data_IF_774394633379
#
_entry.id   IF_774394633379
#
_cell.length_a   1.000
_cell.length_b   1.000
_cell.length_c   1.000
_cell.angle_alpha   90.00
_cell.angle_beta   90.00
_cell.angle_gamma   90.00
#
_symmetry.space_group_name_H-M   'P 1'
#
loop_
_entity.id
_entity.type
_entity.pdbx_description
1 polymer ?
#
# COMPACT_ATOMS: atom_id res chain seq x y z
N UNK A 1 -3.42 51.15 -33.40
CA UNK A 1 -2.27 51.50 -32.98
C UNK A 1 -2.04 49.70 -32.10
N UNK A 2 -1.18 49.09 -32.84
CA UNK A 2 -0.60 47.98 -32.52
C UNK A 2 0.25 47.79 -31.97
N UNK A 3 0.63 46.75 -30.99
CA UNK A 3 2.33 46.59 -29.76
C UNK A 3 2.32 45.10 -29.84
N UNK A 4 2.59 44.45 -30.42
CA UNK A 4 3.35 42.93 -30.52
C UNK A 4 4.31 43.02 -29.60
N UNK A 5 4.55 41.96 -28.82
CA UNK A 5 5.79 41.42 -27.75
C UNK A 5 5.83 40.36 -28.35
N UNK A 6 7.03 39.84 -28.17
CA UNK A 6 7.58 38.32 -28.85
C UNK A 6 8.06 37.63 -27.10
N UNK A 7 7.75 36.46 -26.76
CA UNK A 7 9.04 36.10 -25.94
C UNK A 7 9.67 34.86 -26.81
N UNK A 8 10.92 35.04 -25.66
CA UNK A 8 12.68 34.27 -26.30
C UNK A 8 11.70 32.71 -26.38
N UNK A 9 12.51 31.69 -27.02
CA UNK A 9 12.85 30.15 -26.52
C UNK A 9 14.57 30.01 -26.58
N UNK A 10 14.84 29.74 -25.65
CA UNK A 10 16.06 29.34 -25.37
C UNK A 10 16.32 27.72 -25.17
N UNK A 11 17.09 26.78 -25.36
CA UNK A 11 17.00 25.32 -25.91
C UNK A 11 17.75 25.41 -24.51
N UNK A 12 17.56 23.74 -23.86
CA UNK A 12 18.54 23.28 -22.84
C UNK A 12 19.28 22.04 -24.15
N UNK A 13 20.59 21.81 -23.64
CA UNK A 13 21.35 20.61 -24.51
C UNK A 13 21.76 19.48 -22.96
N UNK A 14 21.60 18.40 -23.34
CA UNK A 14 21.87 16.84 -22.85
C UNK A 14 23.39 16.93 -22.71
N UNK A 15 23.91 16.32 -21.60
CA UNK A 15 25.14 15.74 -21.75
C UNK A 15 24.90 14.16 -21.41
N UNK A 16 25.01 13.14 -22.32
CA UNK A 16 25.49 11.67 -21.92
C UNK A 16 26.60 11.49 -21.06
N UNK A 17 26.69 10.93 -19.71
CA UNK A 17 27.87 10.88 -19.29
C UNK A 17 27.97 9.25 -18.26
N UNK A 18 28.97 8.44 -19.33
CA UNK A 18 29.20 7.27 -19.21
C UNK A 18 30.07 7.20 -17.80
N UNK A 19 29.66 5.79 -17.21
CA UNK A 19 30.89 5.22 -16.16
C UNK A 19 30.04 3.93 -15.41
N UNK A 20 30.53 2.79 -15.98
CA UNK A 20 31.88 2.31 -15.60
C UNK A 20 31.94 1.46 -14.61
N UNK A 21 32.59 0.29 -14.56
CA UNK A 21 33.51 -0.36 -13.81
C UNK A 21 32.56 -1.60 -12.65
N UNK A 22 32.81 -2.98 -12.70
CA UNK A 22 32.10 -3.76 -12.50
C UNK A 22 33.44 -4.61 -11.59
N UNK A 23 33.28 -4.49 -10.55
CA UNK A 23 34.48 -5.21 -10.31
C UNK A 23 33.79 -6.22 -9.10
N UNK A 24 33.66 -7.27 -9.47
CA UNK A 24 33.65 -8.77 -8.76
C UNK A 24 34.57 -9.48 -7.76
N UNK A 25 33.95 -9.57 -6.60
CA UNK A 25 35.10 -9.99 -5.39
C UNK A 25 34.90 -11.72 -4.89
N UNK A 26 36.30 -11.77 -4.58
CA UNK A 26 36.46 -12.59 -3.79
C UNK A 26 35.92 -14.08 -3.37
N UNK A 27 36.47 -15.05 -3.79
CA UNK A 27 36.61 -16.61 -3.08
C UNK A 27 37.95 -16.84 -3.39
N UNK A 28 38.57 -17.65 -1.90
CA UNK A 28 38.14 -18.83 -1.05
C UNK A 28 39.27 -18.56 0.12
N UNK A 29 38.21 -19.69 1.01
CA UNK A 29 39.06 -20.67 1.99
C UNK A 29 38.28 -21.58 2.77
N UNK A 30 38.53 -22.58 2.82
CA UNK A 30 37.96 -24.21 3.66
C UNK A 30 38.69 -23.95 4.82
N UNK A 31 37.93 -24.47 5.86
CA UNK A 31 38.76 -25.05 6.91
C UNK A 31 37.97 -25.63 7.90
N UNK A 32 38.07 -26.82 7.56
CA UNK A 32 37.36 -28.46 8.74
C UNK A 32 38.46 -28.12 10.23
N UNK A 33 37.43 -28.03 11.19
CA UNK A 33 37.90 -28.94 12.29
C UNK A 33 37.38 -29.49 13.43
N UNK A 34 37.48 -30.74 13.84
CA UNK A 34 36.42 -31.45 14.87
C UNK A 34 36.80 -31.24 16.42
N UNK A 35 35.63 -32.44 17.10
CA UNK A 35 35.53 -32.80 18.10
C UNK A 35 35.65 -31.96 19.37
N UNK A 36 34.87 -31.85 20.37
CA UNK A 36 34.48 -33.39 21.29
C UNK A 36 33.05 -33.13 22.52
N UNK A 37 32.96 -34.21 22.50
CA UNK A 37 31.65 -34.93 23.52
C UNK A 37 31.85 -33.55 24.92
N UNK A 38 30.71 -33.62 25.55
CA UNK A 38 30.77 -33.93 26.82
C UNK A 38 29.42 -34.16 27.14
N UNK A 39 28.96 -35.10 28.24
CA UNK A 39 27.74 -35.01 28.47
C UNK A 39 27.00 -33.93 29.75
N UNK A 40 26.02 -34.06 30.02
CA UNK A 40 25.27 -32.95 30.71
C UNK A 40 23.18 -33.26 30.76
N UNK A 41 23.07 -34.00 31.18
CA UNK A 41 21.87 -35.01 31.71
C UNK A 41 20.79 -33.34 32.43
N UNK A 42 20.25 -33.18 31.61
CA UNK A 42 18.80 -31.97 32.50
C UNK A 42 18.12 -32.73 32.17
N UNK A 43 16.90 -33.07 32.56
CA UNK A 43 15.69 -33.34 32.02
C UNK A 43 14.72 -32.15 32.27
N UNK A 44 14.11 -31.48 31.45
CA UNK A 44 13.24 -30.22 31.58
C UNK A 44 12.30 -29.82 30.65
N UNK A 45 11.78 -31.70 30.16
CA UNK A 45 10.53 -31.82 29.54
C UNK A 45 9.11 -31.27 30.73
N UNK A 46 8.63 -30.37 30.12
CA UNK A 46 7.17 -30.54 30.89
C UNK A 46 6.84 -28.68 31.20
N UNK A 47 6.64 -27.82 30.87
CA UNK A 47 5.93 -26.81 30.50
C UNK A 47 5.32 -26.19 29.40
N UNK A 48 5.04 -26.68 28.29
CA UNK A 48 4.32 -26.54 26.93
C UNK A 48 2.96 -26.03 27.97
N UNK A 49 2.76 -24.75 28.83
CA UNK A 49 1.88 -24.31 29.00
C UNK A 49 0.96 -24.27 28.00
N UNK A 50 -0.02 -24.92 27.62
CA UNK A 50 -1.34 -24.54 26.97
C UNK A 50 -2.22 -23.57 27.42
N UNK A 51 -1.79 -22.20 26.56
CA UNK A 51 -2.13 -20.97 26.60
C UNK A 51 -3.60 -21.39 25.50
N UNK A 52 -4.96 -21.06 26.29
CA UNK A 52 -6.17 -21.04 25.48
C UNK A 52 -5.57 -20.27 24.50
N UNK A 53 -6.43 -20.89 23.46
CA UNK A 53 -6.63 -19.89 22.07
C UNK A 53 -7.38 -18.78 22.07
N UNK A 54 -8.22 -18.02 23.53
CA UNK A 54 -8.30 -16.96 23.72
C UNK A 54 -7.44 -15.91 24.23
N UNK A 55 -6.46 -16.75 25.11
CA UNK A 55 -4.88 -16.17 25.61
C UNK A 55 -4.09 -15.45 24.57
N UNK A 56 -3.92 -16.98 23.38
CA UNK A 56 -3.03 -16.33 22.88
C UNK A 56 -3.36 -15.25 22.10
N UNK A 57 -4.66 -15.57 21.63
CA UNK A 57 -5.23 -14.37 20.62
C UNK A 57 -5.19 -12.58 21.23
N UNK A 58 -5.72 -12.99 22.70
CA UNK A 58 -4.95 -11.61 23.37
C UNK A 58 -3.98 -10.52 23.45
N UNK A 59 -2.54 -11.74 23.44
CA UNK A 59 -1.46 -11.47 23.34
C UNK A 59 -1.13 -11.24 21.79
N UNK A 60 -1.66 -11.67 20.87
CA UNK A 60 -1.56 -11.34 19.42
C UNK A 60 -2.25 -9.83 19.26
N UNK A 61 -3.52 -9.74 19.92
CA UNK A 61 -3.88 -7.97 19.89
C UNK A 61 -3.07 -7.15 20.51
N UNK A 62 -2.65 -7.19 21.60
CA UNK A 62 -1.74 -6.65 22.05
C UNK A 62 -0.32 -6.47 21.16
N UNK A 63 0.26 -7.07 21.02
CA UNK A 63 1.48 -7.30 19.96
C UNK A 63 1.05 -5.84 18.67
N UNK A 64 -0.04 -6.79 17.85
CA UNK A 64 -0.43 -5.84 16.96
C UNK A 64 -0.81 -4.01 17.47
N UNK A 65 -1.02 -3.60 18.66
CA UNK A 65 -1.49 -2.40 19.06
C UNK A 65 0.03 -1.83 19.75
N UNK A 66 0.20 -2.32 19.54
CA UNK A 66 2.53 -2.08 20.11
C UNK A 66 3.23 -1.92 18.53
N UNK A 67 2.54 -2.28 17.62
CA UNK A 67 3.30 -2.04 16.59
C UNK A 67 3.22 -0.65 16.04
N UNK A 68 2.40 -0.27 15.76
CA UNK A 68 2.30 1.19 15.56
C UNK A 68 2.52 2.17 16.71
N UNK A 69 2.99 2.27 17.87
CA UNK A 69 4.03 2.68 18.95
C UNK A 69 4.90 2.66 18.75
N UNK A 70 5.47 1.72 18.39
CA UNK A 70 7.40 1.27 17.92
C UNK A 70 7.31 1.81 17.00
N UNK A 71 6.50 2.22 15.36
CA UNK A 71 6.79 2.77 14.48
C UNK A 71 6.63 4.40 14.71
N UNK A 72 5.95 4.84 15.43
CA UNK A 72 5.98 6.46 15.85
C UNK A 72 6.98 6.70 16.41
N UNK A 73 7.99 5.88 17.31
CA UNK A 73 9.12 5.94 18.13
C UNK A 73 10.37 5.71 17.20
N UNK A 74 10.33 5.01 16.63
CA UNK A 74 11.48 4.31 15.62
C UNK A 74 11.95 5.14 14.30
N UNK A 75 10.32 5.43 13.62
CA UNK A 75 10.80 6.15 12.34
C UNK A 75 9.32 7.09 12.33
N UNK A 76 9.15 8.13 13.08
CA UNK A 76 7.87 9.30 13.23
C UNK A 76 7.99 9.92 12.31
N UNK A 77 8.49 9.95 11.22
CA UNK A 77 8.68 10.49 9.16
C UNK A 77 6.82 9.77 9.23
N UNK A 78 7.03 8.33 8.82
CA UNK A 78 6.24 7.94 8.08
C UNK A 78 4.74 8.00 8.53
N UNK A 79 4.52 7.69 9.94
CA UNK A 79 2.91 8.49 9.97
C UNK A 79 2.86 9.55 9.77
N UNK A 80 3.71 10.50 10.14
CA UNK A 80 3.37 12.08 10.19
C UNK A 80 3.20 12.40 8.80
N UNK A 81 4.08 11.65 7.33
CA UNK A 81 4.28 11.89 6.14
C UNK A 81 2.39 11.26 5.28
N UNK A 82 1.86 10.30 6.28
CA UNK A 82 0.63 9.21 6.01
C UNK A 82 -0.14 10.58 6.05
N UNK A 83 -0.42 10.73 7.32
CA UNK A 83 -0.98 11.65 8.19
C UNK A 83 -1.59 12.63 7.55
N UNK A 84 -0.48 13.41 6.96
CA UNK A 84 -0.41 14.50 6.22
C UNK A 84 -0.97 14.53 4.71
N UNK A 85 -0.64 13.41 3.75
CA UNK A 85 -1.10 12.73 2.67
C UNK A 85 -2.45 12.14 2.88
N UNK A 86 -3.10 11.54 3.61
CA UNK A 86 -4.48 11.02 4.07
C UNK A 86 -5.73 12.74 4.02
N UNK A 87 -4.91 13.34 5.14
CA UNK A 87 -5.58 14.97 4.76
C UNK A 87 -5.95 15.49 3.53
N UNK A 88 -4.42 15.73 2.44
CA UNK A 88 -4.96 16.02 1.21
C UNK A 88 -5.34 15.20 0.84
N UNK A 89 -5.85 13.98 0.83
CA UNK A 89 -6.29 13.48 0.13
C UNK A 89 -8.18 13.31 0.23
N UNK A 90 -8.41 13.29 1.67
CA UNK A 90 -9.53 13.61 1.58
C UNK A 90 -10.25 15.28 1.73
N UNK A 91 -9.08 16.05 1.58
CA UNK A 91 -9.97 17.25 1.30
C UNK A 91 -9.97 17.38 -0.49
N UNK A 92 -9.10 16.62 -1.20
CA UNK A 92 -9.11 17.09 -2.56
C UNK A 92 -10.42 15.84 -2.99
N UNK A 93 -10.80 14.55 -2.65
CA UNK A 93 -11.67 13.80 -2.93
C UNK A 93 -12.98 13.29 -2.28
N UNK A 94 -13.08 14.47 -1.19
CA UNK A 94 -14.93 15.04 -0.64
C UNK A 94 -15.33 15.65 -1.74
N UNK A 95 -14.93 16.48 -2.47
CA UNK A 95 -15.42 16.97 -3.44
C UNK A 95 -17.05 17.01 -3.87
N UNK A 96 -18.22 17.23 -3.41
CA UNK A 96 -19.60 17.22 -3.95
C UNK A 96 -19.69 17.81 -5.22
N UNK A 97 -20.50 16.96 -6.18
CA UNK A 97 -20.82 17.41 -7.53
C UNK A 97 -22.33 17.17 -7.60
N UNK A 98 -22.87 17.62 -7.88
CA UNK A 98 -24.16 17.76 -8.54
C UNK A 98 -24.99 16.84 -10.01
N UNK A 99 -23.28 17.01 -10.60
CA UNK A 99 -23.31 16.39 -12.19
C UNK A 99 -22.71 14.83 -11.75
N UNK A 100 -22.14 13.71 -11.00
CA UNK A 100 -22.22 12.73 -10.57
C UNK A 100 -23.13 11.84 -10.44
N UNK A 101 -22.83 10.79 -11.41
CA UNK A 101 -24.25 9.72 -10.80
C UNK A 101 -23.82 9.48 -9.50
N UNK A 102 -24.90 8.41 -8.88
CA UNK A 102 -25.43 7.98 -7.81
C UNK A 102 -24.50 6.95 -7.42
N UNK A 103 -23.55 6.04 -8.40
CA UNK A 103 -22.79 4.82 -8.25
C UNK A 103 -21.18 5.17 -8.05
N UNK A 104 -20.95 6.63 -8.88
CA UNK A 104 -19.74 7.47 -8.92
C UNK A 104 -19.89 8.09 -7.70
N UNK A 105 -20.68 8.35 -7.34
CA UNK A 105 -20.99 8.92 -5.61
C UNK A 105 -20.52 8.37 -4.73
N UNK A 106 -21.54 7.29 -4.66
CA UNK A 106 -21.08 6.40 -3.61
C UNK A 106 -19.60 6.00 -3.42
N UNK A 107 -18.91 5.27 -4.94
CA UNK A 107 -18.13 4.79 -4.76
C UNK A 107 -16.98 6.09 -4.32
N UNK A 108 -16.59 7.22 -4.72
CA UNK A 108 -16.22 8.08 -4.16
C UNK A 108 -16.12 8.64 -2.47
N UNK A 109 -17.51 8.20 -1.61
CA UNK A 109 -17.51 8.75 -0.99
C UNK A 109 -17.01 7.46 0.07
N UNK A 110 -17.12 6.60 -0.60
CA UNK A 110 -16.28 4.80 0.04
C UNK A 110 -14.55 5.28 0.27
N UNK A 111 -14.40 5.85 -0.79
CA UNK A 111 -12.60 5.94 -0.87
C UNK A 111 -12.23 7.04 0.57
N UNK A 112 -13.30 7.45 0.35
CA UNK A 112 -13.04 9.07 1.72
C UNK A 112 -12.98 8.75 2.54
N UNK A 113 -14.38 7.80 3.13
CA UNK A 113 -14.64 6.92 4.63
C UNK A 113 -13.37 6.18 4.58
N UNK A 114 -13.14 5.40 4.11
CA UNK A 114 -11.88 4.31 4.19
C UNK A 114 -10.89 5.26 4.48
N UNK A 115 -10.18 6.31 3.95
CA UNK A 115 -9.20 7.82 4.15
C UNK A 115 -9.28 8.15 5.27
N UNK A 116 -10.08 8.14 6.07
CA UNK A 116 -10.93 8.76 7.45
C UNK A 116 -10.67 8.09 8.46
N UNK A 117 -11.20 6.67 8.43
CA UNK A 117 -11.08 5.65 9.46
C UNK A 117 -9.55 5.27 9.42
N UNK A 118 -8.58 5.34 8.23
CA UNK A 118 -7.19 5.01 8.93
C UNK A 118 -7.00 6.22 9.00
N UNK A 119 -7.11 7.43 8.48
CA UNK A 119 -6.60 8.81 9.42
C UNK A 119 -6.80 9.14 11.04
N UNK A 120 -8.22 8.57 11.19
CA UNK A 120 -8.78 8.17 12.88
C UNK A 120 -7.99 7.31 13.24
N UNK A 121 -7.75 5.92 13.18
CA UNK A 121 -6.74 4.90 13.52
C UNK A 121 -5.71 5.54 13.49
N UNK A 122 -5.35 5.76 12.81
CA UNK A 122 -3.35 6.33 12.73
C UNK A 122 -3.48 7.56 14.17
N UNK A 123 -4.25 8.56 14.44
CA UNK A 123 -4.30 9.79 15.08
C UNK A 123 -4.37 8.87 16.46
N UNK A 124 -5.19 8.23 16.75
CA UNK A 124 -5.61 6.82 17.70
C UNK A 124 -4.11 5.75 18.30
N UNK A 125 -3.73 5.95 17.71
CA UNK A 125 -2.21 5.62 16.97
C UNK A 125 -2.59 3.71 17.70
N UNK A 126 -3.47 3.79 17.29
CA UNK A 126 -4.02 1.65 17.24
C UNK A 126 -4.33 1.32 15.87
N UNK A 127 -3.88 1.92 14.46
CA UNK A 127 -3.94 1.08 13.38
C UNK A 127 -3.08 0.08 12.90
N UNK A 128 -3.20 -1.29 12.81
CA UNK A 128 -2.63 -1.69 12.27
C UNK A 128 -2.33 -2.16 10.52
N UNK A 129 -1.65 -3.42 10.21
CA UNK A 129 -1.26 -3.85 8.99
C UNK A 129 -2.72 -4.52 8.25
N UNK A 130 -3.73 -5.10 9.18
CA UNK A 130 -4.76 -5.40 8.87
C UNK A 130 -5.75 -5.19 8.57
N UNK A 131 -6.15 -3.71 9.28
CA UNK A 131 -6.76 -2.32 8.90
C UNK A 131 -6.46 -2.32 7.65
N UNK A 132 -5.43 -1.84 7.25
CA UNK A 132 -4.81 -1.34 5.89
C UNK A 132 -5.23 -2.33 4.74
N UNK A 133 -5.32 -3.95 4.98
CA UNK A 133 -5.25 -4.68 4.03
C UNK A 133 -6.73 -4.52 4.26
N UNK A 134 -7.76 -4.83 5.04
CA UNK A 134 -9.13 -4.92 5.23
C UNK A 134 -9.68 -3.89 3.89
N UNK A 135 -8.81 -2.49 4.54
CA UNK A 135 -9.17 -1.19 3.63
C UNK A 135 -9.47 -1.40 2.13
N UNK A 136 -7.86 -2.00 1.66
CA UNK A 136 -7.73 -2.34 0.76
C UNK A 136 -8.87 -3.10 -0.81
N UNK A 137 -8.70 -4.42 0.15
CA UNK A 137 -9.65 -5.34 -0.11
C UNK A 137 -11.37 -4.92 -0.63
N UNK A 138 -11.52 -4.30 0.78
CA UNK A 138 -12.70 -3.52 0.46
C UNK A 138 -13.04 -2.77 -0.47
N UNK A 139 -12.28 -1.70 -0.79
CA UNK A 139 -12.21 -1.12 -1.44
C UNK A 139 -12.16 -1.50 -3.36
N UNK A 140 -11.38 -2.51 -3.24
CA UNK A 140 -11.18 -3.84 -4.80
C UNK A 140 -12.07 -4.48 -4.63
N UNK A 141 -13.04 -5.08 -3.73
CA UNK A 141 -14.08 -5.58 -4.09
C UNK A 141 -15.48 -4.88 -4.39
N UNK A 142 -15.45 -3.21 -4.15
CA UNK A 142 -16.21 -2.64 -4.68
C UNK A 142 -15.88 -2.26 -6.29
N UNK A 143 -14.73 -1.83 -6.31
CA UNK A 143 -14.35 -2.26 -8.15
C UNK A 143 -14.40 -2.55 -8.79
N UNK A 144 -14.21 -4.24 -8.50
CA UNK A 144 -14.73 -5.30 -9.47
C UNK A 144 -16.24 -5.87 -9.23
N UNK A 145 -17.24 -5.11 -8.65
CA UNK A 145 -18.40 -4.97 -8.90
C UNK A 145 -18.92 -4.02 -9.69
N UNK A 146 -17.86 -2.71 -9.86
CA UNK A 146 -18.23 -1.57 -11.02
C UNK A 146 -17.69 -2.08 -12.18
N UNK A 147 -16.91 -2.57 -12.70
CA UNK A 147 -16.00 -3.07 -13.56
C UNK A 147 -17.61 -3.64 -14.29
N UNK A 148 -17.84 -4.55 -13.90
CA UNK A 148 -18.86 -5.14 -15.45
C UNK A 148 -20.53 -4.23 -15.36
N UNK A 149 -20.26 -3.47 -14.65
CA UNK A 149 -21.80 -2.76 -14.65
C UNK A 149 -21.40 -1.08 -15.24
N UNK A 150 -20.36 -0.64 -14.61
CA UNK A 150 -20.35 0.80 -14.87
C UNK A 150 -18.86 0.95 -15.31
N UNK A 151 -18.26 0.23 -16.25
CA UNK A 151 -16.57 0.70 -16.68
C UNK A 151 -15.96 1.94 -16.46
N UNK A 152 -16.78 3.23 -17.01
CA UNK A 152 -15.84 4.72 -16.49
C UNK A 152 -15.80 4.65 -15.12
N UNK A 153 -17.27 3.92 -14.17
CA UNK A 153 -16.66 4.58 -12.93
C UNK A 153 -15.83 3.36 -12.37
N UNK A 154 -15.50 2.69 -12.69
CA UNK A 154 -14.50 1.65 -11.76
C UNK A 154 -13.11 2.09 -12.80
N UNK A 155 -13.36 2.97 -13.25
CA UNK A 155 -11.49 3.49 -14.16
C UNK A 155 -11.72 4.13 -12.79
N UNK A 156 -12.33 5.05 -12.64
CA UNK A 156 -12.05 6.39 -11.94
C UNK A 156 -11.70 6.17 -10.14
N UNK A 157 -12.84 4.74 -10.04
CA UNK A 157 -12.50 4.45 -8.20
C UNK A 157 -11.33 3.77 -8.71
N UNK A 158 -10.58 2.87 -9.89
CA UNK A 158 -9.57 2.12 -10.08
C UNK A 158 -8.27 3.26 -9.49
N UNK A 159 -8.64 4.67 -10.02
CA UNK A 159 -7.40 5.17 -9.95
C UNK A 159 -7.36 6.18 -9.08
N UNK A 160 -8.31 6.23 -8.22
CA UNK A 160 -8.58 6.08 -6.81
C UNK A 160 -8.25 5.58 -5.58
N UNK A 161 -8.11 4.39 -5.59
CA UNK A 161 -7.77 3.36 -4.88
C UNK A 161 -6.37 3.13 -5.36
N UNK A 162 -6.01 3.75 -6.48
CA UNK A 162 -4.23 3.62 -6.60
C UNK A 162 -3.57 4.53 -5.55
N UNK A 163 -3.98 6.18 -6.04
CA UNK A 163 -3.56 7.06 -5.07
C UNK A 163 -3.58 6.74 -3.29
N UNK A 164 -4.46 6.26 -3.20
CA UNK A 164 -4.54 6.03 -1.76
C UNK A 164 -4.06 4.75 -1.28
N UNK A 165 -3.37 4.10 -2.15
CA UNK A 165 -2.61 2.54 -2.21
C UNK A 165 -1.02 3.36 -1.31
N UNK A 166 -0.60 4.27 -2.73
CA UNK A 166 0.50 4.91 -2.64
C UNK A 166 1.07 5.74 -1.16
N UNK A 167 -0.43 6.08 -0.76
CA UNK A 167 -0.79 6.95 0.37
C UNK A 167 -0.10 6.09 1.52
N UNK A 168 -0.64 4.97 1.81
CA UNK A 168 -0.63 3.87 2.90
C UNK A 168 0.13 2.97 2.83
N UNK A 169 0.87 2.99 1.53
CA UNK A 169 1.34 1.90 1.29
C UNK A 169 3.00 1.18 2.31
N UNK A 170 4.01 2.70 2.28
CA UNK A 170 4.81 2.88 3.40
C UNK A 170 4.63 2.69 4.34
N UNK A 171 3.43 3.37 5.36
CA UNK A 171 2.82 2.80 6.54
C UNK A 171 2.53 1.32 6.69
N UNK A 172 2.04 0.79 5.41
CA UNK A 172 1.32 -0.90 6.03
C UNK A 172 2.85 -1.40 6.00
N UNK A 173 3.56 -1.10 4.76
CA UNK A 173 5.18 -2.02 4.68
C UNK A 173 5.75 -1.90 6.12
N UNK A 174 5.88 -0.88 6.65
CA UNK A 174 6.55 -0.35 7.94
C UNK A 174 5.68 -1.54 8.89
N UNK A 175 4.57 -1.47 9.37
CA UNK A 175 3.78 -1.94 9.89
C UNK A 175 3.99 -3.42 10.00
N UNK A 176 4.04 -4.07 9.08
CA UNK A 176 4.22 -5.39 8.55
C UNK A 176 5.33 -5.84 8.89
N UNK A 177 6.64 -5.43 8.92
CA UNK A 177 7.76 -5.55 9.34
C UNK A 177 8.16 -5.47 10.84
N UNK A 178 7.82 -4.82 11.46
CA UNK A 178 7.38 -4.18 12.88
C UNK A 178 6.52 -5.91 13.52
N UNK A 179 5.58 -6.08 12.75
CA UNK A 179 4.21 -7.18 13.21
C UNK A 179 5.28 -8.79 12.71
N UNK A 180 6.84 -9.00 11.77
CA UNK A 180 6.77 -9.51 12.02
C UNK A 180 6.31 -10.63 10.69
N UNK A 181 5.16 -10.36 9.68
CA UNK A 181 4.61 -10.51 8.75
C UNK A 181 5.38 -10.51 7.36
N UNK A 182 4.71 -11.56 6.30
CA UNK A 182 5.40 -11.15 4.91
C UNK A 182 4.61 -10.06 4.33
N UNK A 183 6.01 -9.24 4.22
CA UNK A 183 5.81 -7.63 3.46
C UNK A 183 4.68 -8.11 2.23
N UNK A 184 4.01 -6.92 1.69
CA UNK A 184 3.18 -7.01 0.70
C UNK A 184 3.65 -5.83 -0.28
N UNK A 185 3.69 -6.13 -1.77
CA UNK A 185 4.10 -5.38 -2.71
C UNK A 185 2.68 -4.35 -3.08
N UNK A 186 2.65 -3.18 -1.91
CA UNK A 186 1.63 -2.42 -2.81
C UNK A 186 1.59 -1.64 -3.49
N UNK A 187 2.90 -1.34 -4.14
CA UNK A 187 2.90 -0.67 -5.35
C UNK A 187 2.16 -1.86 -6.51
N UNK A 188 2.57 -2.90 -6.66
CA UNK A 188 2.21 -4.42 -7.29
C UNK A 188 0.66 -4.47 -7.36
N UNK A 189 0.17 -4.22 -6.10
CA UNK A 189 -1.39 -3.75 -6.30
C UNK A 189 -2.31 -2.92 -6.09
N UNK A 190 -1.55 -1.98 -6.38
CA UNK A 190 -2.29 -0.52 -7.03
C UNK A 190 -2.23 -0.49 -8.20
N UNK A 191 -0.89 -1.14 -9.09
CA UNK A 191 -0.99 -1.38 -10.73
C UNK A 191 -2.03 -2.39 -11.16
N UNK A 192 -2.06 -3.65 -10.29
CA UNK A 192 -2.86 -4.62 -10.82
C UNK A 192 -4.65 -3.95 -11.23
N UNK A 193 -5.07 -3.25 -9.70
CA UNK A 193 -6.30 -2.31 -9.61
C UNK A 193 -6.40 -1.65 -10.64
N UNK A 194 -5.51 -1.02 -11.60
CA UNK A 194 -5.65 0.01 -12.57
C UNK A 194 -5.85 -0.86 -14.13
N UNK A 195 -4.93 -1.45 -13.82
CA UNK A 195 -4.41 -2.47 -15.31
C UNK A 195 -6.01 -3.63 -15.45
N UNK A 196 -6.41 -4.23 -14.39
CA UNK A 196 -7.64 -4.94 -14.39
C UNK A 196 -8.99 -4.20 -15.31
N UNK A 197 -8.49 -2.57 -15.14
CA UNK A 197 -10.00 -1.56 -15.75
C UNK A 197 -9.61 -1.52 -16.84
N UNK A 198 -8.25 -1.22 -17.21
CA UNK A 198 -8.19 -1.16 -18.82
C UNK A 198 -8.15 -2.48 -19.78
N UNK A 199 -7.94 -3.56 -19.36
CA UNK A 199 -8.28 -4.68 -19.53
C UNK A 199 -10.02 -4.97 -19.82
N UNK A 200 -10.64 -4.54 -18.86
CA UNK A 200 -12.17 -4.36 -19.04
C UNK A 200 -12.73 -3.86 -19.60
N UNK A 201 -12.02 -2.22 -20.19
CA UNK A 201 -12.39 -1.29 -21.32
C UNK A 201 -12.31 -1.91 -22.34
N UNK A 202 -11.25 -2.31 -22.95
CA UNK A 202 -10.84 -3.14 -24.28
C UNK A 202 -11.79 -4.07 -24.80
N UNK A 203 -12.46 -4.85 -23.47
CA UNK A 203 -13.05 -6.14 -24.08
C UNK A 203 -14.20 -4.95 -24.31
N UNK A 204 -14.93 -4.14 -23.88
CA UNK A 204 -15.84 -3.44 -23.72
C UNK A 204 -16.08 -2.59 -25.47
N UNK A 205 -15.03 -2.56 -26.07
CA UNK A 205 -15.15 -1.78 -27.19
C UNK A 205 -15.29 -2.26 -28.33
N UNK A 206 -14.31 -4.13 -28.07
CA UNK A 206 -14.47 -4.81 -28.46
C UNK A 206 -15.82 -5.70 -29.10
N UNK A 207 -16.59 -5.52 -28.35
CA UNK A 207 -17.66 -6.15 -27.92
C UNK A 207 -18.69 -5.37 -28.93
N UNK A 208 -18.81 -4.06 -28.74
CA UNK A 208 -19.46 -2.79 -29.75
C UNK A 208 -19.23 -2.90 -31.20
N UNK A 209 -18.22 -3.46 -31.42
CA UNK A 209 -18.22 -3.66 -33.05
C UNK A 209 -18.17 -4.79 -33.72
N UNK A 210 -17.67 -5.98 -32.88
CA UNK A 210 -18.54 -7.60 -33.32
C UNK A 210 -19.77 -7.72 -33.49
N UNK A 211 -20.95 -6.65 -33.27
CA UNK A 211 -22.40 -6.42 -33.28
C UNK A 211 -22.88 -5.83 -33.88
N UNK A 212 -22.37 -6.20 -35.56
CA UNK A 212 -23.28 -5.47 -36.52
C UNK A 212 -22.56 -6.27 -37.88
#
# INVERSE_FOLDING_TARGET
>A
MSTSARPHGATPTTPTGGSGSDISGSSPITTTTSSSEEDGASSLASEATLLSPQKREEVMRQKKTTAVKVLVNLFPRIPKVTTLLLEFFIKRENRVSLLRDPLSHFCQEQSVLAAQDCLQKLHRQFVTYQDIRDMVENLMGLHSLCLNRAPATARSLGLVIRKLIIIVGELATSLEKISEVPVTDWMAVGDAVVTRTDKASSRALFCMHCGQ
#
